data_IF_330055699175
#
_entry.id   IF_330055699175
#
_cell.length_a   1.000
_cell.length_b   1.000
_cell.length_c   1.000
_cell.angle_alpha   90.00
_cell.angle_beta   90.00
_cell.angle_gamma   90.00
#
_symmetry.space_group_name_H-M   'P 1'
#
loop_
_entity.id
_entity.type
_entity.pdbx_description
1 polymer ?
#
# COMPACT_ATOMS: atom_id res chain seq x y z
N UNK A 1 20.45 -22.75 -4.16
CA UNK A 1 18.89 -22.22 -3.53
C UNK A 1 18.19 -21.04 -3.91
N UNK A 2 18.01 -20.86 -5.34
CA UNK A 2 17.11 -19.38 -5.46
C UNK A 2 16.38 -19.60 -6.32
N UNK A 3 15.59 -20.35 -6.21
CA UNK A 3 14.06 -20.74 -6.84
C UNK A 3 12.92 -20.68 -6.32
N UNK A 4 13.13 -20.32 -5.17
CA UNK A 4 11.81 -20.30 -4.45
C UNK A 4 11.63 -19.38 -3.43
N UNK A 5 12.10 -17.79 -3.77
CA UNK A 5 11.75 -16.46 -3.63
C UNK A 5 10.74 -16.18 -4.75
N UNK A 6 10.45 -16.30 -5.52
CA UNK A 6 9.85 -16.04 -6.91
C UNK A 6 8.53 -16.94 -6.81
N UNK A 7 7.89 -17.65 -5.88
CA UNK A 7 7.14 -18.92 -5.47
C UNK A 7 5.58 -18.18 -5.51
N UNK A 8 4.70 -18.15 -6.66
CA UNK A 8 3.15 -17.04 -6.65
C UNK A 8 2.96 -17.76 -4.79
N UNK A 9 2.05 -16.70 -4.33
CA UNK A 9 1.10 -16.90 -3.04
C UNK A 9 0.12 -17.26 -3.71
N UNK A 10 -0.51 -18.25 -2.88
CA UNK A 10 -1.87 -18.20 -2.98
C UNK A 10 -2.78 -17.41 -1.60
N UNK A 11 -2.10 -17.14 -0.93
CA UNK A 11 -2.45 -16.36 0.14
C UNK A 11 -1.00 -15.76 1.26
N UNK A 12 -1.65 -14.78 1.90
CA UNK A 12 -0.21 -14.57 3.39
C UNK A 12 -1.46 -14.25 4.71
N UNK A 13 -0.88 -14.83 5.96
CA UNK A 13 -1.69 -15.18 6.80
C UNK A 13 -0.85 -13.64 7.94
N UNK A 14 -1.16 -13.07 8.08
CA UNK A 14 -1.10 -12.18 9.39
C UNK A 14 -1.06 -12.15 10.74
N UNK A 15 -0.80 -12.77 11.53
CA UNK A 15 -1.11 -13.09 12.67
C UNK A 15 -0.99 -11.54 13.77
N UNK A 16 -1.33 -11.19 14.53
CA UNK A 16 -1.33 -9.44 15.37
C UNK A 16 -1.23 -9.87 16.83
N UNK A 17 -0.42 -9.07 17.08
CA UNK A 17 -0.64 -8.87 19.01
C UNK A 17 -0.87 -7.57 19.03
N UNK A 18 -2.10 -7.10 19.51
CA UNK A 18 -2.29 -5.90 19.82
C UNK A 18 -1.81 -5.30 21.07
N UNK A 19 -1.07 -6.17 21.94
CA UNK A 19 -0.73 -5.47 22.95
C UNK A 19 0.76 -5.87 22.98
N UNK A 20 1.55 -6.60 21.79
CA UNK A 20 3.03 -6.36 21.93
C UNK A 20 3.03 -4.99 20.80
N UNK A 21 1.67 -4.72 20.09
CA UNK A 21 2.33 -3.97 18.84
C UNK A 21 3.17 -5.11 17.71
N UNK A 22 2.48 -5.91 17.73
CA UNK A 22 3.36 -6.67 16.55
C UNK A 22 2.85 -7.20 15.48
N UNK A 23 3.49 -8.22 14.54
CA UNK A 23 2.84 -9.05 13.62
C UNK A 23 4.16 -10.31 13.33
N UNK A 24 2.86 -11.57 13.14
CA UNK A 24 3.82 -12.19 11.98
C UNK A 24 3.27 -12.83 11.05
N UNK A 25 4.08 -12.37 9.38
CA UNK A 25 3.51 -12.29 8.48
C UNK A 25 3.68 -13.92 7.73
N UNK A 26 3.26 -14.66 7.24
CA UNK A 26 3.27 -16.30 7.10
C UNK A 26 2.55 -16.13 5.13
N UNK A 27 3.67 -16.68 4.60
CA UNK A 27 3.59 -17.21 3.17
C UNK A 27 2.99 -18.40 3.01
N UNK A 28 1.59 -18.65 2.27
CA UNK A 28 1.22 -19.77 1.77
C UNK A 28 0.91 -19.88 0.35
N UNK A 29 1.64 -20.81 0.42
CA UNK A 29 2.12 -21.47 -1.40
C UNK A 29 1.77 -22.89 -1.13
N UNK A 30 0.95 -23.32 -1.97
CA UNK A 30 0.91 -24.81 -2.66
C UNK A 30 0.63 -25.89 -1.64
N UNK A 31 0.12 -25.30 -0.41
CA UNK A 31 0.36 -26.08 1.26
C UNK A 31 0.90 -26.24 1.90
N UNK A 32 1.98 -25.00 1.63
CA UNK A 32 3.15 -25.12 2.59
C UNK A 32 3.16 -23.61 3.01
N UNK A 33 3.25 -23.30 4.27
CA UNK A 33 3.39 -22.25 5.27
C UNK A 33 4.94 -22.31 5.44
N UNK A 34 5.32 -20.54 5.30
CA UNK A 34 6.32 -20.19 5.64
C UNK A 34 6.69 -18.90 6.82
N UNK A 35 7.48 -18.33 7.59
CA UNK A 35 7.34 -17.39 8.22
C UNK A 35 8.39 -16.47 7.48
N UNK A 36 7.67 -15.21 7.12
CA UNK A 36 8.41 -14.39 6.35
C UNK A 36 9.11 -13.75 7.32
N UNK A 37 8.20 -12.56 7.76
CA UNK A 37 9.24 -11.75 8.37
C UNK A 37 8.03 -11.51 9.81
N UNK A 38 8.75 -10.88 11.32
CA UNK A 38 7.97 -10.22 12.19
C UNK A 38 7.92 -8.63 12.04
N UNK A 39 7.06 -7.94 12.29
CA UNK A 39 7.25 -6.51 12.17
C UNK A 39 6.38 -5.99 13.01
N UNK A 40 7.10 -4.36 13.09
CA UNK A 40 5.45 -3.72 14.24
C UNK A 40 4.14 -3.37 13.39
N UNK A 41 2.98 -3.80 14.15
CA UNK A 41 1.90 -3.69 13.76
C UNK A 41 1.46 -2.25 13.85
N UNK A 42 2.18 -1.16 14.05
CA UNK A 42 1.49 0.28 13.69
C UNK A 42 2.16 1.09 12.47
N UNK A 43 2.86 0.43 11.75
CA UNK A 43 3.31 0.81 10.23
C UNK A 43 2.50 -0.36 9.43
N UNK A 44 1.80 -1.18 9.41
CA UNK A 44 1.37 -2.30 8.93
C UNK A 44 -0.38 -1.56 8.70
N UNK A 45 -0.86 -1.27 10.08
CA UNK A 45 -1.96 -0.28 10.50
C UNK A 45 -2.14 0.86 9.42
N UNK A 46 -1.03 1.34 8.76
CA UNK A 46 -1.34 2.34 7.98
C UNK A 46 -1.68 2.24 6.34
N UNK A 47 -1.26 1.10 6.14
CA UNK A 47 -1.47 0.06 4.70
C UNK A 47 -2.91 -0.54 4.67
N UNK A 48 -3.07 -1.22 5.92
CA UNK A 48 -3.72 -2.72 5.53
C UNK A 48 -5.27 -2.60 6.00
N UNK A 49 -6.40 -2.08 5.78
CA UNK A 49 -7.50 -2.03 7.02
C UNK A 49 -7.59 -3.29 7.60
N UNK A 50 -7.10 -4.36 7.41
CA UNK A 50 -7.72 -5.52 8.11
C UNK A 50 -6.95 -5.31 9.51
N UNK A 51 -5.47 -4.83 9.61
CA UNK A 51 -4.74 -4.74 10.46
C UNK A 51 -5.12 -3.61 11.50
N UNK A 52 -5.78 -2.16 10.88
CA UNK A 52 -6.22 -1.07 11.62
C UNK A 52 -7.44 -1.62 12.23
N UNK A 53 -8.14 -2.38 11.88
CA UNK A 53 -9.10 -2.89 12.56
C UNK A 53 -8.93 -3.51 14.08
N UNK A 54 -8.31 -4.29 13.40
CA UNK A 54 -7.61 -5.23 14.46
C UNK A 54 -6.82 -4.77 15.72
N UNK A 55 -5.94 -3.66 15.61
CA UNK A 55 -5.44 -2.88 16.25
C UNK A 55 -6.41 -1.78 17.03
N UNK A 56 -7.53 -1.13 16.28
CA UNK A 56 -8.67 -0.14 17.09
C UNK A 56 -9.49 -0.76 18.24
N UNK A 57 -9.48 -2.39 17.65
CA UNK A 57 -10.26 -3.52 18.74
C UNK A 57 -9.41 -3.90 19.67
N UNK A 58 -8.43 -3.09 20.09
CA UNK A 58 -7.14 -3.73 21.06
C UNK A 58 -7.08 -5.50 20.97
N UNK A 59 -7.56 -6.50 20.19
CA UNK A 59 -7.25 -7.35 20.09
C UNK A 59 -6.36 -8.30 19.56
N UNK A 60 -5.81 -9.40 19.58
CA UNK A 60 -5.37 -10.17 19.23
C UNK A 60 -6.14 -10.83 17.97
N UNK A 61 -5.38 -10.95 16.63
CA UNK A 61 -5.93 -11.57 15.40
C UNK A 61 -5.39 -12.20 14.13
N UNK A 62 -6.13 -12.31 13.38
CA UNK A 62 -5.39 -13.09 12.17
C UNK A 62 -6.23 -12.59 11.14
N UNK A 63 -5.56 -11.79 9.80
CA UNK A 63 -6.17 -11.67 9.05
C UNK A 63 -5.41 -12.52 7.47
N UNK A 64 -6.42 -12.36 6.24
CA UNK A 64 -5.62 -12.95 5.04
C UNK A 64 -5.35 -12.21 4.18
N UNK A 65 -3.95 -12.11 3.54
CA UNK A 65 -4.23 -11.44 2.63
C UNK A 65 -4.03 -12.28 1.40
N UNK A 66 -4.89 -11.88 0.14
CA UNK A 66 -4.87 -12.39 -1.19
C UNK A 66 -5.25 -11.51 -2.54
N UNK A 67 -4.41 -12.14 -3.56
CA UNK A 67 -4.68 -10.94 -4.63
C UNK A 67 -5.99 -11.33 -5.16
N UNK A 68 -7.02 -10.39 -5.38
CA UNK A 68 -8.31 -10.54 -6.09
C UNK A 68 -8.61 -11.35 -7.57
N UNK A 69 -7.58 -11.38 -8.21
CA UNK A 69 -7.23 -12.46 -8.86
C UNK A 69 -6.28 -13.53 -9.23
N UNK A 70 -6.44 -14.87 -8.36
CA UNK A 70 -5.93 -15.89 -8.54
C UNK A 70 -5.45 -16.16 -10.26
N UNK A 71 -5.92 -15.84 -11.40
CA UNK A 71 -5.59 -16.44 -12.29
C UNK A 71 -4.57 -15.56 -13.07
N UNK A 72 -4.02 -14.05 -12.71
CA UNK A 72 -3.69 -13.18 -13.49
C UNK A 72 -2.15 -11.93 -12.38
N UNK A 73 -1.76 -12.74 -11.48
CA UNK A 73 -1.45 -11.85 -10.50
C UNK A 73 0.13 -12.22 -10.42
N UNK A 74 1.11 -12.14 -11.16
CA UNK A 74 2.21 -12.16 -11.58
C UNK A 74 3.20 -11.81 -10.08
N UNK A 75 2.56 -10.85 -9.66
CA UNK A 75 3.19 -9.89 -8.72
C UNK A 75 3.29 -10.21 -7.47
N UNK A 76 2.37 -11.17 -7.11
CA UNK A 76 1.62 -11.56 -5.74
C UNK A 76 2.55 -13.07 -5.49
N UNK A 77 3.86 -12.55 -5.12
CA UNK A 77 5.08 -13.74 -4.78
C UNK A 77 5.09 -13.34 -3.88
N UNK A 78 6.30 -14.51 -2.80
CA UNK A 78 6.67 -14.22 -2.09
C UNK A 78 8.00 -13.01 -1.76
N UNK A 79 8.80 -12.83 -2.97
CA UNK A 79 9.79 -11.96 -3.10
C UNK A 79 9.04 -10.91 -3.11
N UNK A 80 8.08 -10.74 -3.31
CA UNK A 80 7.32 -8.76 -3.49
C UNK A 80 6.39 -8.70 -2.65
N UNK A 81 6.54 -10.12 -1.56
CA UNK A 81 5.70 -9.78 -0.34
C UNK A 81 6.91 -9.29 0.60
N UNK A 82 8.12 -9.79 0.87
CA UNK A 82 8.57 -9.74 1.59
C UNK A 82 9.39 -8.55 1.45
N UNK A 83 9.52 -7.59 0.12
CA UNK A 83 10.13 -6.16 -0.34
C UNK A 83 8.98 -5.57 0.57
N UNK A 84 8.10 -5.39 0.41
CA UNK A 84 7.36 -5.16 0.86
C UNK A 84 6.74 -4.94 2.56
N UNK A 85 6.88 -5.67 3.24
CA UNK A 85 6.58 -5.82 4.52
C UNK A 85 8.52 -5.39 4.91
N UNK A 86 9.39 -5.73 4.38
CA UNK A 86 10.79 -4.80 4.90
C UNK A 86 10.92 -3.23 4.32
N UNK A 87 10.04 -2.82 3.53
CA UNK A 87 9.56 -1.31 3.10
C UNK A 87 8.98 -0.62 4.73
N UNK A 88 7.64 -1.46 5.09
CA UNK A 88 6.52 -1.11 5.90
C UNK A 88 7.25 -1.41 7.43
N UNK A 89 8.60 -2.29 7.28
CA UNK A 89 9.22 -2.72 8.66
C UNK A 89 10.08 -1.28 9.03
N UNK A 90 10.70 -0.25 8.15
CA UNK A 90 11.93 0.51 7.84
C UNK A 90 11.42 2.09 8.07
N UNK A 91 11.38 2.26 9.62
CA UNK A 91 10.43 3.75 9.41
C UNK A 91 11.30 5.12 8.93
N UNK A 92 12.44 4.51 8.08
CA UNK A 92 12.77 5.61 7.10
C UNK A 92 12.28 5.92 6.16
N UNK A 93 12.48 4.21 5.87
CA UNK A 93 11.33 4.39 4.35
C UNK A 93 10.24 5.06 4.16
N UNK A 94 9.22 4.36 5.20
CA UNK A 94 7.73 5.00 5.76
C UNK A 94 7.84 6.66 5.42
N UNK A 95 8.71 7.37 6.31
CA UNK A 95 8.71 8.74 6.20
C UNK A 95 8.74 9.10 4.88
N UNK A 96 9.84 8.81 3.94
CA UNK A 96 10.66 8.82 2.62
C UNK A 96 8.76 9.11 1.80
N UNK A 97 7.97 7.48 1.84
CA UNK A 97 7.06 7.18 1.26
C UNK A 97 6.00 8.75 2.06
N UNK A 98 5.68 8.63 2.56
CA UNK A 98 4.95 9.95 2.94
C UNK A 98 5.54 11.60 2.43
N UNK A 99 6.80 11.79 2.15
CA UNK A 99 7.32 12.74 1.81
C UNK A 99 7.12 12.90 0.01
N UNK A 100 7.19 11.55 -0.61
CA UNK A 100 6.79 11.17 -1.75
C UNK A 100 5.39 11.80 -2.10
N UNK A 101 4.79 10.83 -1.30
CA UNK A 101 3.28 11.10 -1.99
C UNK A 101 2.71 12.14 -1.82
N UNK A 102 3.22 13.27 -1.11
CA UNK A 102 2.80 15.17 -0.75
C UNK A 102 3.81 15.31 -2.28
N UNK A 103 4.59 15.24 -2.26
CA UNK A 103 5.18 15.82 -3.59
C UNK A 103 4.16 15.64 -4.88
N UNK A 104 3.74 14.31 -4.78
CA UNK A 104 2.91 13.74 -6.36
C UNK A 104 1.73 14.61 -6.08
N UNK A 105 1.38 14.72 -5.21
CA UNK A 105 0.19 15.45 -4.49
C UNK A 105 0.08 16.92 -5.39
N UNK A 106 1.26 17.64 -4.95
CA UNK A 106 1.51 19.11 -5.32
C UNK A 106 2.11 19.29 -6.30
N UNK A 107 2.43 17.94 -7.35
CA UNK A 107 2.26 18.14 -9.12
C UNK A 107 0.71 18.13 -9.55
N UNK A 108 0.08 17.41 -8.71
CA UNK A 108 -1.28 17.11 -9.56
C UNK A 108 -1.85 18.25 -9.15
N UNK A 109 -1.99 19.37 -8.05
CA UNK A 109 -3.07 20.46 -7.58
C UNK A 109 -2.02 21.34 -8.59
N UNK A 110 -0.74 21.35 -8.68
CA UNK A 110 -0.16 22.39 -9.28
C UNK A 110 -0.73 22.06 -11.10
N UNK A 111 -0.80 20.98 -11.78
CA UNK A 111 -1.07 20.79 -12.89
C UNK A 111 -2.93 21.06 -13.15
N UNK A 112 -3.58 20.86 -12.15
CA UNK A 112 -5.33 21.63 -12.19
C UNK A 112 -4.87 23.04 -11.95
N UNK A 113 -4.16 23.76 -11.28
CA UNK A 113 -4.20 24.81 -11.37
C UNK A 113 -3.78 25.51 -12.75
N UNK A 114 -3.08 24.75 -13.17
CA UNK A 114 -2.24 25.39 -14.65
C UNK A 114 -3.71 25.13 -15.76
N UNK A 115 -4.51 23.99 -15.73
CA UNK A 115 -5.10 23.86 -16.70
C UNK A 115 -6.44 24.71 -16.28
N UNK A 116 -6.72 24.86 -15.09
CA UNK A 116 -7.60 26.13 -14.78
C UNK A 116 -7.67 27.52 -15.30
N UNK A 117 -6.10 27.68 -15.10
CA UNK A 117 -5.64 29.23 -15.85
C UNK A 117 -6.32 29.41 -17.81
N UNK A 118 -6.07 28.18 -18.34
CA UNK A 118 -6.25 28.19 -19.85
C UNK A 118 -7.98 28.49 -19.67
N UNK A 119 -8.89 27.28 -18.98
CA UNK A 119 -10.31 27.43 -19.38
C UNK A 119 -10.72 28.92 -18.39
N UNK A 120 -9.88 29.17 -17.59
CA UNK A 120 -10.45 31.06 -17.05
C UNK A 120 -10.32 31.92 -18.37
N UNK A 121 -8.75 32.06 -19.28
CA UNK A 121 -8.53 32.24 -20.31
C UNK A 121 -9.17 32.75 -21.67
N UNK A 122 -9.17 30.97 -21.80
CA UNK A 122 -10.62 31.28 -23.08
C UNK A 122 -12.09 31.57 -22.54
N UNK A 123 -12.71 31.32 -21.19
CA UNK A 123 -13.81 32.29 -20.48
C UNK A 123 -13.52 33.57 -20.74
N UNK A 124 -12.70 33.99 -20.49
CA UNK A 124 -12.72 35.41 -20.95
C UNK A 124 -12.56 36.21 -22.43
N UNK A 125 -11.76 35.40 -23.20
CA UNK A 125 -11.59 35.52 -24.46
C UNK A 125 -13.32 35.72 -25.22
N UNK A 126 -14.19 34.25 -24.58
CA UNK A 126 -15.37 34.26 -25.16
C UNK A 126 -16.31 35.07 -24.97
N UNK A 127 -16.16 35.52 -23.44
CA UNK A 127 -17.16 37.01 -22.95
C UNK A 127 -16.73 38.21 -23.94
N UNK A 128 -15.69 38.22 -23.92
CA UNK A 128 -15.30 39.79 -24.55
C UNK A 128 -16.08 39.13 -26.27
N UNK A 129 -15.96 38.37 -26.99
CA UNK A 129 -16.77 38.49 -28.48
C UNK A 129 -18.14 38.55 -28.06
N UNK A 130 -18.55 38.14 -27.10
CA UNK A 130 -20.69 38.06 -26.47
C UNK A 130 -20.99 38.94 -26.25
N UNK A 131 -19.95 40.03 -26.33
CA UNK A 131 -19.93 41.46 -25.39
C UNK A 131 -20.46 42.68 -26.66
N UNK A 132 -19.53 42.11 -27.63
CA UNK A 132 -19.80 43.51 -28.83
C UNK A 132 -20.64 43.30 -29.90
#
# INVERSE_FOLDING_TARGET
MERELDALLDYAIFQTSSVQNRYDAIACCKGEREKLVSGPLDPLALLLTDAKVIKSNSTNGTFKLQSNDVTASPWFNKSTLSRFLHAVNSPEMLKSIGGILNEMSQLEETRKFHLSLYSKVASWIMWGWYSK
#
